data_IF_209671886329
#
_entry.id   IF_209671886329
#
_cell.length_a   1.000
_cell.length_b   1.000
_cell.length_c   1.000
_cell.angle_alpha   90.00
_cell.angle_beta   90.00
_cell.angle_gamma   90.00
#
_symmetry.space_group_name_H-M   'P 1'
#
loop_
_entity.id
_entity.type
_entity.pdbx_description
1 polymer ?
#
# COMPACT_ATOMS: atom_id res chain seq x y z
N UNK A 1 -48.89 -24.90 -50.86
CA UNK A 1 -48.08 -23.33 -50.79
C UNK A 1 -47.85 -22.99 -49.37
N UNK A 2 -46.76 -23.20 -49.03
CA UNK A 2 -46.71 -22.81 -47.36
C UNK A 2 -45.39 -21.48 -47.47
N UNK A 3 -46.11 -20.46 -47.24
CA UNK A 3 -45.48 -19.38 -47.19
C UNK A 3 -44.28 -18.55 -45.76
N UNK A 4 -43.37 -19.41 -46.33
CA UNK A 4 -42.03 -19.39 -45.10
C UNK A 4 -42.20 -17.53 -45.11
N UNK A 5 -42.74 -16.88 -43.77
CA UNK A 5 -41.91 -16.05 -43.47
C UNK A 5 -40.77 -15.85 -42.44
N UNK A 6 -39.61 -15.52 -42.90
CA UNK A 6 -38.13 -15.58 -42.16
C UNK A 6 -38.49 -13.87 -42.08
N UNK A 7 -38.63 -13.98 -40.69
CA UNK A 7 -38.54 -12.56 -40.25
C UNK A 7 -37.01 -12.41 -38.94
N UNK A 8 -35.82 -11.94 -40.13
CA UNK A 8 -34.71 -12.36 -39.36
C UNK A 8 -34.10 -11.77 -37.87
N UNK A 9 -34.27 -12.71 -37.69
CA UNK A 9 -33.51 -12.73 -35.86
C UNK A 9 -32.56 -11.75 -36.12
N UNK A 10 -32.24 -10.27 -35.38
CA UNK A 10 -31.57 -9.94 -35.36
C UNK A 10 -31.54 -9.54 -33.57
N UNK A 11 -30.28 -10.85 -33.23
CA UNK A 11 -30.14 -10.57 -31.55
C UNK A 11 -28.93 -9.66 -31.73
N UNK A 12 -28.87 -8.51 -31.72
CA UNK A 12 -27.99 -7.74 -31.56
C UNK A 12 -27.29 -8.21 -30.12
N UNK A 13 -26.28 -8.55 -29.73
CA UNK A 13 -25.02 -9.17 -28.62
C UNK A 13 -24.61 -7.92 -28.35
N UNK A 14 -24.70 -7.24 -27.29
CA UNK A 14 -24.29 -6.26 -26.53
C UNK A 14 -22.69 -6.98 -25.66
N UNK A 15 -21.37 -6.87 -26.28
CA UNK A 15 -20.75 -7.37 -25.23
C UNK A 15 -20.46 -6.13 -24.48
N UNK A 16 -21.35 -5.67 -23.94
CA UNK A 16 -20.74 -4.99 -22.37
C UNK A 16 -19.40 -5.58 -21.70
N UNK A 17 -18.26 -5.24 -22.39
CA UNK A 17 -16.79 -5.76 -21.67
C UNK A 17 -17.00 -4.60 -20.48
N UNK A 18 -16.88 -5.12 -19.30
CA UNK A 18 -17.17 -5.08 -17.99
C UNK A 18 -15.11 -4.93 -17.63
N UNK A 19 -14.86 -4.30 -18.13
CA UNK A 19 -13.61 -4.16 -17.26
C UNK A 19 -13.52 -3.80 -15.70
N UNK A 20 -13.47 -4.91 -15.07
CA UNK A 20 -13.66 -4.81 -13.89
C UNK A 20 -11.91 -4.65 -13.28
N UNK A 21 -11.63 -3.14 -13.12
CA UNK A 21 -10.55 -2.84 -12.38
C UNK A 21 -10.58 -2.87 -10.84
N UNK A 22 -10.22 -4.05 -10.95
CA UNK A 22 -9.68 -4.42 -9.32
C UNK A 22 -8.97 -3.45 -9.18
N UNK A 23 -8.89 -2.40 -8.30
CA UNK A 23 -8.40 -1.70 -7.42
C UNK A 23 -7.73 -2.62 -6.54
N UNK A 24 -6.19 -2.71 -6.56
CA UNK A 24 -5.68 -3.39 -5.97
C UNK A 24 -5.38 -3.17 -4.19
N UNK A 25 -6.77 -3.56 -3.58
CA UNK A 25 -6.78 -3.07 -2.64
C UNK A 25 -6.11 -4.48 -1.56
N UNK A 26 -5.39 -4.21 -0.70
CA UNK A 26 -5.08 -4.87 0.23
C UNK A 26 -5.96 -5.82 1.00
N UNK A 27 -5.57 -7.16 0.82
CA UNK A 27 -6.15 -7.95 1.74
C UNK A 27 -6.33 -8.35 3.44
N UNK A 28 -6.70 -8.63 4.17
CA UNK A 28 -6.69 -8.00 5.72
C UNK A 28 -5.13 -8.76 5.97
N UNK A 29 -5.11 -9.90 5.30
CA UNK A 29 -3.73 -10.63 5.73
C UNK A 29 -2.16 -9.24 5.79
N UNK A 30 -2.18 -9.22 5.02
CA UNK A 30 -1.24 -7.68 4.18
C UNK A 30 -1.49 -6.30 5.35
N UNK A 31 -2.76 -6.18 5.32
CA UNK A 31 -3.16 -4.65 6.26
C UNK A 31 -2.79 -5.06 7.79
N UNK A 32 -2.73 -6.14 8.46
CA UNK A 32 -2.32 -6.90 9.40
C UNK A 32 -0.66 -6.55 9.78
N UNK A 33 -0.37 -7.42 8.88
CA UNK A 33 1.09 -7.37 8.96
C UNK A 33 1.53 -5.72 8.55
N UNK A 34 1.19 -5.10 7.94
CA UNK A 34 1.43 -3.57 7.70
C UNK A 34 1.52 -2.83 9.19
N UNK A 35 0.01 -2.80 9.57
CA UNK A 35 -0.53 -2.21 10.75
C UNK A 35 0.54 -2.71 12.48
N UNK A 36 1.03 -3.90 12.37
CA UNK A 36 2.34 -4.16 12.91
C UNK A 36 3.75 -3.67 13.00
N UNK A 37 3.88 -3.75 11.65
CA UNK A 37 5.43 -2.38 11.32
C UNK A 37 4.90 -1.48 11.26
N UNK A 38 3.52 -0.58 11.22
CA UNK A 38 3.30 0.65 11.24
C UNK A 38 3.70 1.26 12.54
N UNK A 39 3.21 0.62 14.09
CA UNK A 39 3.05 0.72 15.26
C UNK A 39 4.52 0.69 15.42
N UNK A 40 5.43 -0.06 15.43
CA UNK A 40 6.89 -0.50 15.54
C UNK A 40 7.76 0.55 14.97
N UNK A 41 7.36 1.26 13.82
CA UNK A 41 8.57 2.22 12.99
C UNK A 41 7.71 3.79 13.52
N UNK A 42 6.69 3.91 14.27
CA UNK A 42 5.80 5.38 14.92
C UNK A 42 6.51 5.54 16.14
N UNK A 43 6.27 3.80 16.82
CA UNK A 43 7.18 4.37 17.98
C UNK A 43 8.64 4.84 18.02
N UNK A 44 9.44 3.80 17.39
CA UNK A 44 10.65 4.26 16.95
C UNK A 44 10.46 5.61 16.51
N UNK A 45 10.13 6.13 15.81
CA UNK A 45 10.34 8.10 15.50
C UNK A 45 9.95 8.70 16.23
N UNK A 46 8.90 8.30 17.02
CA UNK A 46 8.64 9.34 19.04
C UNK A 46 9.76 9.37 19.60
N UNK A 47 10.73 7.91 20.09
CA UNK A 47 11.38 7.94 20.29
C UNK A 47 12.54 8.63 20.11
N UNK A 48 13.09 8.32 18.85
CA UNK A 48 14.09 9.10 18.22
C UNK A 48 13.72 10.83 18.65
N UNK A 49 12.68 11.38 18.20
CA UNK A 49 12.41 12.53 18.14
C UNK A 49 12.82 13.14 19.58
N UNK A 50 12.04 12.12 20.90
CA UNK A 50 12.26 12.44 22.27
C UNK A 50 13.92 12.71 22.62
N UNK A 51 14.59 11.57 22.04
CA UNK A 51 16.27 11.26 22.63
C UNK A 51 16.94 12.62 21.55
N UNK A 52 16.41 13.65 20.85
CA UNK A 52 16.94 14.15 20.23
C UNK A 52 18.16 13.51 19.36
N UNK A 53 18.43 12.33 19.20
CA UNK A 53 19.71 11.19 18.66
C UNK A 53 19.66 11.69 17.46
N UNK A 54 18.72 11.95 16.70
CA UNK A 54 18.86 12.56 15.29
C UNK A 54 18.62 14.19 14.85
N UNK A 55 19.32 14.41 14.05
CA UNK A 55 18.32 16.39 13.34
C UNK A 55 16.90 15.81 13.11
N UNK A 56 16.47 16.84 13.62
CA UNK A 56 15.31 16.92 13.48
C UNK A 56 14.86 16.81 11.78
N UNK A 57 15.02 17.48 11.45
CA UNK A 57 14.83 16.62 9.52
C UNK A 57 14.88 15.52 9.43
N UNK A 58 15.74 14.40 9.70
CA UNK A 58 15.81 13.36 9.44
C UNK A 58 14.48 12.72 9.79
N UNK A 59 14.29 13.11 11.38
CA UNK A 59 12.82 12.56 11.94
C UNK A 59 11.56 12.83 11.21
N UNK A 60 11.38 13.89 10.62
CA UNK A 60 10.23 14.47 10.01
C UNK A 60 10.28 13.63 8.45
N UNK A 61 11.68 13.63 7.78
CA UNK A 61 11.66 12.73 6.95
C UNK A 61 11.48 11.34 6.84
N UNK A 62 11.66 10.39 8.26
CA UNK A 62 11.05 9.27 9.14
C UNK A 62 9.59 8.92 8.42
N UNK A 63 8.93 10.29 9.47
CA UNK A 63 7.00 10.23 9.39
C UNK A 63 6.89 10.55 8.08
N UNK A 64 7.69 11.19 7.29
CA UNK A 64 6.90 11.29 5.58
C UNK A 64 7.09 9.74 4.91
N UNK A 65 8.45 9.09 5.07
CA UNK A 65 8.51 7.67 4.60
C UNK A 65 7.77 6.93 5.07
N UNK A 66 7.03 6.77 6.35
CA UNK A 66 6.42 6.12 7.22
C UNK A 66 5.08 6.22 6.16
N UNK A 67 4.40 7.04 5.99
CA UNK A 67 3.66 7.49 5.07
C UNK A 67 3.46 6.88 3.77
N UNK A 68 4.17 6.95 2.69
CA UNK A 68 5.05 6.15 1.90
C UNK A 68 4.81 4.60 2.06
N UNK A 69 5.51 3.97 3.20
CA UNK A 69 4.80 2.98 3.39
C UNK A 69 3.60 2.65 3.56
N UNK A 70 2.71 3.04 4.54
CA UNK A 70 0.92 2.96 4.94
C UNK A 70 0.12 3.05 3.32
N UNK A 71 0.85 4.05 2.25
CA UNK A 71 0.20 4.30 1.50
C UNK A 71 0.62 2.50 0.59
N UNK A 72 1.28 2.23 0.60
CA UNK A 72 1.50 1.23 -0.02
C UNK A 72 0.78 0.07 0.30
N UNK A 73 0.88 -0.19 1.60
CA UNK A 73 0.08 -1.13 2.41
C UNK A 73 -1.73 -0.85 2.09
N UNK A 74 -2.19 0.08 1.82
CA UNK A 74 -3.51 0.73 1.26
C UNK A 74 -3.75 -0.18 -0.39
N UNK A 75 -2.69 0.07 -0.99
CA UNK A 75 -2.69 -0.03 -2.03
C UNK A 75 -2.40 -2.29 -2.87
N UNK A 76 -2.24 -2.60 -1.61
CA UNK A 76 -2.33 -3.95 -1.88
C UNK A 76 -0.63 -4.72 -2.20
N UNK A 77 -0.07 -2.99 -1.92
CA UNK A 77 1.59 -3.58 -2.39
C UNK A 77 2.60 -3.60 -1.14
N UNK A 78 1.87 -4.72 -0.42
CA UNK A 78 3.07 -5.09 1.35
C UNK A 78 4.17 -5.15 0.95
N UNK A 79 4.79 -6.21 -0.13
CA UNK A 79 6.31 -6.41 -0.32
C UNK A 79 6.82 -4.89 -0.75
N UNK A 80 6.44 -3.94 -0.94
CA UNK A 80 7.25 -2.37 -0.74
C UNK A 80 7.24 -1.56 0.18
N UNK A 81 5.83 -1.95 0.79
CA UNK A 81 5.66 -1.18 2.12
C UNK A 81 6.40 -1.83 3.29
N UNK A 82 6.87 -3.31 3.10
CA UNK A 82 7.88 -4.02 3.67
C UNK A 82 9.14 -3.62 4.07
N UNK A 83 9.37 -3.31 2.44
CA UNK A 83 11.00 -2.57 1.76
C UNK A 83 11.16 -1.05 2.52
N UNK A 84 10.07 -0.31 2.58
CA UNK A 84 10.21 0.80 3.36
C UNK A 84 10.14 0.67 4.85
N UNK A 85 9.54 0.19 5.40
CA UNK A 85 9.52 -0.66 6.72
C UNK A 85 10.62 -1.09 7.67
N UNK A 86 11.30 -1.76 6.41
CA UNK A 86 12.92 -2.12 6.92
C UNK A 86 14.02 -1.02 6.68
N UNK A 87 13.59 -0.34 5.48
CA UNK A 87 14.73 0.65 5.47
C UNK A 87 14.49 1.82 6.24
N UNK A 88 13.24 2.20 6.87
CA UNK A 88 12.72 2.81 7.71
C UNK A 88 13.38 2.44 9.91
N UNK A 89 13.40 1.04 9.78
CA UNK A 89 14.06 0.66 11.02
C UNK A 89 16.03 0.44 10.65
N UNK A 90 16.58 0.43 9.51
CA UNK A 90 17.79 0.76 9.89
C UNK A 90 17.76 1.72 9.99
N UNK A 91 17.98 2.63 9.02
CA UNK A 91 18.42 4.23 9.54
C UNK A 91 18.32 4.48 10.76
N UNK A 92 16.94 4.39 11.64
CA UNK A 92 16.64 4.75 12.61
C UNK A 92 17.83 4.26 13.51
N UNK A 93 17.91 2.64 13.73
CA UNK A 93 18.86 1.69 14.40
C UNK A 93 19.76 2.34 14.35
N UNK A 94 20.59 2.74 13.01
CA UNK A 94 22.02 3.18 13.45
C UNK A 94 22.24 4.60 13.56
N UNK A 95 21.16 5.36 14.53
CA UNK A 95 21.18 6.38 15.64
C UNK A 95 21.91 6.25 16.77
N UNK A 96 22.19 4.61 16.82
CA UNK A 96 22.30 4.18 18.11
C UNK A 96 23.86 4.02 18.67
N UNK A 97 24.38 3.59 16.88
CA UNK A 97 25.86 3.54 16.88
C UNK A 97 27.29 4.66 16.95
N UNK A 98 26.57 5.53 17.03
CA UNK A 98 27.16 6.59 16.63
C UNK A 98 27.79 7.23 17.79
N UNK A 99 28.07 6.83 19.55
CA UNK A 99 28.37 7.00 20.66
C UNK A 99 29.84 6.72 20.39
#
# INVERSE_FOLDING_TARGET
MFKYRARSAAIVLAIASTMIATSGQADDAVLRDCASRDLTISTLIERRGEERALPDEAVAQAAMDQLLARRACREGRGADAVAIYAGLDARLAGADGRR
#
